data_IF_965626213568
#
_entry.id   IF_965626213568
#
_cell.length_a   1.000
_cell.length_b   1.000
_cell.length_c   1.000
_cell.angle_alpha   90.00
_cell.angle_beta   90.00
_cell.angle_gamma   90.00
#
_symmetry.space_group_name_H-M   'P 1'
#
loop_
_entity.id
_entity.type
_entity.pdbx_description
1 polymer ?
#
# COMPACT_ATOMS: atom_id res chain seq x y z
N UNK A 1 7.73 -8.15 -0.99
CA UNK A 1 8.46 -7.23 -1.77
C UNK A 1 8.77 -7.32 -3.22
N UNK A 2 7.09 -7.92 -3.47
CA UNK A 2 6.77 -7.51 -4.99
C UNK A 2 6.08 -6.46 -4.72
N UNK A 3 6.07 -6.14 -5.95
CA UNK A 3 5.60 -4.88 -6.39
C UNK A 3 4.75 -4.71 -7.31
N UNK A 4 3.31 -4.78 -7.09
CA UNK A 4 2.32 -5.22 -8.01
C UNK A 4 1.63 -4.47 -7.17
N UNK A 5 0.29 -3.48 -8.44
CA UNK A 5 -0.65 -2.63 -8.49
C UNK A 5 -2.03 -3.60 -8.55
N UNK A 6 -3.16 -3.07 -8.02
CA UNK A 6 -4.14 -3.60 -8.31
C UNK A 6 -4.55 -3.57 -10.26
N UNK A 7 -5.48 -4.41 -10.38
CA UNK A 7 -6.06 -3.72 -11.51
C UNK A 7 -6.81 -2.92 -12.05
N UNK A 8 -6.95 -2.36 -12.82
CA UNK A 8 -7.28 -0.95 -13.24
C UNK A 8 -9.19 -0.98 -12.69
N UNK A 9 -9.75 -2.46 -13.41
CA UNK A 9 -11.17 -2.32 -13.12
C UNK A 9 -11.32 -2.59 -11.53
N UNK A 10 -10.89 -2.86 -10.90
CA UNK A 10 -11.02 -3.04 -9.18
C UNK A 10 -10.37 -1.75 -8.75
N UNK A 11 -9.55 -0.77 -9.08
CA UNK A 11 -9.28 0.95 -9.06
C UNK A 11 -10.28 1.58 -9.05
N UNK A 12 -10.93 1.34 -10.77
CA UNK A 12 -12.53 2.28 -11.06
C UNK A 12 -13.69 1.82 -10.07
N UNK A 13 -13.87 0.66 -9.66
CA UNK A 13 -14.53 0.31 -8.91
C UNK A 13 -15.02 1.17 -7.34
N UNK A 14 -13.99 1.72 -7.20
CA UNK A 14 -14.12 2.47 -5.78
C UNK A 14 -14.57 3.85 -6.09
N UNK A 15 -14.75 4.64 -7.50
CA UNK A 15 -15.42 5.86 -8.09
C UNK A 15 -17.13 5.07 -8.06
N UNK A 16 -17.21 3.84 -8.52
CA UNK A 16 -18.80 3.57 -8.56
C UNK A 16 -19.59 2.82 -7.42
N UNK A 17 -18.74 3.29 -5.86
CA UNK A 17 -19.41 2.74 -5.04
C UNK A 17 -19.27 4.23 -4.12
N UNK A 18 -19.33 5.24 -4.77
CA UNK A 18 -19.48 7.09 -4.14
C UNK A 18 -17.96 7.52 -4.13
N UNK A 19 -16.79 7.07 -4.23
CA UNK A 19 -15.38 7.78 -4.33
C UNK A 19 -15.11 8.17 -5.47
N UNK A 20 -15.99 9.46 -5.88
CA UNK A 20 -15.50 10.20 -7.18
C UNK A 20 -14.15 10.27 -7.29
N UNK A 21 -13.20 10.08 -8.60
CA UNK A 21 -12.09 10.75 -8.68
C UNK A 21 -11.23 9.71 -8.27
N UNK A 22 -11.38 8.21 -7.90
CA UNK A 22 -11.21 7.16 -7.71
C UNK A 22 -10.71 5.72 -8.65
N UNK A 23 -9.89 6.54 -9.71
CA UNK A 23 -9.87 5.51 -10.88
C UNK A 23 -8.49 5.43 -10.84
N UNK A 24 -8.32 4.47 -12.22
CA UNK A 24 -7.12 4.30 -12.18
C UNK A 24 -6.13 5.18 -13.24
N UNK A 25 -7.04 6.02 -13.77
CA UNK A 25 -6.02 7.03 -14.67
C UNK A 25 -5.91 8.08 -13.47
N UNK A 26 -6.66 8.50 -12.38
CA UNK A 26 -6.65 9.46 -11.54
C UNK A 26 -5.54 9.55 -10.64
N UNK A 27 -5.40 8.03 -10.35
CA UNK A 27 -4.49 7.75 -8.94
C UNK A 27 -2.54 6.76 -9.70
N UNK A 28 -2.97 6.85 -11.26
CA UNK A 28 -1.45 5.98 -12.02
C UNK A 28 -0.59 7.03 -11.49
N UNK A 29 -0.49 8.96 -11.96
CA UNK A 29 0.28 9.47 -11.09
C UNK A 29 0.97 9.40 -9.91
N UNK A 30 0.39 9.45 -8.99
CA UNK A 30 0.41 9.33 -7.27
C UNK A 30 1.40 7.90 -7.54
N UNK A 31 0.79 6.55 -8.49
CA UNK A 31 2.12 5.49 -8.52
C UNK A 31 3.31 5.65 -9.01
N UNK A 32 3.55 6.40 -10.07
CA UNK A 32 4.35 7.32 -10.34
C UNK A 32 5.56 8.19 -9.81
N UNK A 33 4.40 9.17 -9.13
CA UNK A 33 5.44 10.24 -7.51
C UNK A 33 6.12 9.35 -6.85
N UNK A 34 5.32 8.29 -6.27
CA UNK A 34 5.79 7.58 -5.19
C UNK A 34 7.44 6.39 -5.45
N UNK A 35 7.31 6.86 -6.67
CA UNK A 35 8.67 5.43 -6.68
C UNK A 35 9.61 5.78 -7.95
N UNK A 36 10.90 5.05 -7.67
CA UNK A 36 11.93 5.22 -8.50
C UNK A 36 12.42 4.02 -9.32
N UNK A 37 12.04 3.94 -10.48
CA UNK A 37 12.65 2.61 -11.35
C UNK A 37 13.74 2.54 -11.79
N UNK A 38 14.85 1.02 -11.41
CA UNK A 38 15.38 1.08 -11.56
C UNK A 38 15.80 0.10 -12.72
N UNK A 39 15.80 0.16 -13.78
CA UNK A 39 15.18 -0.51 -15.22
C UNK A 39 16.08 -1.74 -14.87
N UNK A 40 15.64 -3.17 -15.51
CA UNK A 40 16.53 -3.97 -15.32
C UNK A 40 17.66 -4.15 -16.53
N UNK A 41 18.98 -4.84 -16.25
CA UNK A 41 19.67 -4.82 -17.33
C UNK A 41 19.65 -5.93 -18.15
N UNK A 42 20.62 -5.83 -18.85
CA UNK A 42 20.49 -6.88 -20.15
C UNK A 42 20.67 -8.16 -19.61
N UNK A 43 21.05 -8.82 -18.54
CA UNK A 43 21.08 -9.97 -17.29
C UNK A 43 19.75 -10.13 -17.28
N UNK A 44 19.39 -9.65 -16.60
CA UNK A 44 17.89 -9.35 -15.96
C UNK A 44 16.88 -9.90 -17.29
N UNK A 45 16.59 -8.61 -18.56
CA UNK A 45 16.33 -9.01 -19.66
C UNK A 45 16.23 -10.34 -20.22
N UNK A 46 17.19 -10.57 -20.46
CA UNK A 46 17.15 -12.26 -20.94
C UNK A 46 16.59 -13.26 -19.74
N UNK A 47 16.77 -13.12 -18.84
CA UNK A 47 16.18 -13.71 -18.05
C UNK A 47 14.78 -13.88 -17.63
N UNK A 48 14.11 -12.91 -18.18
CA UNK A 48 12.83 -12.47 -18.32
C UNK A 48 11.93 -11.20 -17.93
N UNK A 49 13.17 -10.44 -17.38
CA UNK A 49 12.48 -9.50 -16.95
C UNK A 49 11.90 -8.50 -18.31
N UNK A 50 10.70 -8.16 -17.84
CA UNK A 50 10.09 -6.54 -18.78
C UNK A 50 9.26 -5.72 -17.94
N UNK A 51 9.24 -4.58 -18.19
CA UNK A 51 8.71 -3.82 -17.83
C UNK A 51 8.04 -2.88 -19.03
N UNK A 52 6.62 -2.02 -18.23
CA UNK A 52 5.74 -0.62 -19.67
C UNK A 52 6.46 0.36 -19.00
N UNK A 53 7.56 0.99 -19.27
CA UNK A 53 8.38 2.71 -18.16
C UNK A 53 6.99 3.46 -18.59
N UNK A 54 6.26 3.47 -19.41
CA UNK A 54 5.08 4.58 -19.57
C UNK A 54 4.19 4.62 -17.87
N UNK A 55 4.23 3.35 -17.41
CA UNK A 55 3.86 3.62 -15.76
C UNK A 55 4.39 3.44 -14.66
N UNK A 56 5.82 3.80 -14.58
CA UNK A 56 6.71 3.79 -13.70
C UNK A 56 7.22 5.88 -13.54
N UNK A 57 7.44 5.94 -12.60
CA UNK A 57 8.15 7.19 -12.08
C UNK A 57 9.84 6.43 -11.86
N UNK A 58 10.89 8.02 -11.74
CA UNK A 58 12.60 7.65 -11.86
C UNK A 58 12.36 8.31 -10.72
N UNK A 59 12.28 9.63 -9.68
CA UNK A 59 12.49 10.27 -8.73
C UNK A 59 11.39 10.39 -7.66
N UNK A 60 10.62 9.33 -7.33
CA UNK A 60 10.19 8.69 -6.13
C UNK A 60 11.17 8.56 -5.35
N UNK A 61 10.63 8.05 -3.93
CA UNK A 61 11.01 8.07 -2.33
C UNK A 61 11.37 6.67 -2.44
N UNK A 62 10.44 5.69 -3.43
CA UNK A 62 10.45 4.01 -2.90
C UNK A 62 11.11 3.65 -4.51
N UNK A 63 12.30 3.18 -3.88
CA UNK A 63 13.15 2.38 -4.90
C UNK A 63 12.10 1.02 -4.73
N UNK A 64 12.28 0.76 -6.92
CA UNK A 64 11.40 -0.24 -7.51
C UNK A 64 12.56 -1.21 -8.59
N UNK A 65 12.44 -1.92 -8.72
CA UNK A 65 13.42 -2.78 -9.56
C UNK A 65 13.55 -4.30 -9.08
N UNK A 66 14.34 -5.26 -10.47
CA UNK A 66 14.18 -6.55 -10.60
C UNK A 66 15.24 -7.25 -10.00
N UNK A 67 14.99 -8.44 -8.96
CA UNK A 67 16.00 -9.15 -8.14
C UNK A 67 17.24 -9.81 -9.75
N UNK A 68 18.17 -9.79 -8.80
CA UNK A 68 19.55 -10.44 -9.29
C UNK A 68 19.33 -11.85 -9.98
N UNK A 69 19.09 -12.12 -11.01
CA UNK A 69 18.62 -13.23 -11.87
C UNK A 69 19.80 -13.65 -13.42
N UNK A 70 19.42 -14.76 -13.60
CA UNK A 70 20.35 -15.23 -14.80
C UNK A 70 19.44 -15.94 -15.49
N UNK A 71 19.56 -15.37 -16.86
CA UNK A 71 18.68 -16.66 -18.10
C UNK A 71 18.99 -18.30 -17.45
N UNK A 72 17.61 -18.82 -17.56
CA UNK A 72 17.65 -20.52 -17.05
C UNK A 72 16.93 -21.15 -17.83
N UNK A 73 16.74 -21.89 -18.22
CA UNK A 73 15.87 -23.28 -18.47
C UNK A 73 14.32 -23.79 -18.04
N UNK A 74 14.46 -23.31 -16.18
CA UNK A 74 13.38 -22.88 -15.42
C UNK A 74 12.60 -22.18 -16.02
N UNK A 75 12.92 -20.98 -16.19
CA UNK A 75 11.90 -19.32 -16.51
C UNK A 75 11.50 -19.69 -18.40
N UNK A 76 12.12 -20.36 -18.63
CA UNK A 76 11.80 -20.71 -19.95
C UNK A 76 11.34 -21.70 -20.28
N UNK A 77 10.75 -22.95 -19.02
CA UNK A 77 10.05 -24.03 -19.20
C UNK A 77 9.25 -23.45 -18.31
N UNK A 78 8.90 -22.73 -17.54
CA UNK A 78 7.80 -22.72 -16.94
C UNK A 78 6.93 -21.81 -17.61
N UNK A 79 7.17 -20.62 -18.05
CA UNK A 79 6.72 -19.63 -19.48
C UNK A 79 6.30 -20.80 -20.40
N UNK A 80 6.76 -21.39 -21.21
CA UNK A 80 6.23 -22.48 -21.94
C UNK A 80 5.09 -22.85 -21.41
N UNK A 81 5.10 -23.76 -20.01
CA UNK A 81 4.21 -24.45 -19.41
C UNK A 81 3.05 -23.89 -19.39
N UNK A 82 3.03 -22.21 -18.82
CA UNK A 82 1.72 -21.07 -18.64
C UNK A 82 1.27 -21.08 -19.66
N UNK A 83 2.19 -21.02 -21.11
CA UNK A 83 1.19 -20.42 -22.12
C UNK A 83 0.92 -21.80 -22.73
N UNK A 84 0.92 -22.73 -22.31
CA UNK A 84 0.56 -24.18 -22.98
C UNK A 84 -1.00 -24.80 -22.47
N UNK A 85 -0.93 -23.85 -20.92
CA UNK A 85 -2.13 -23.89 -20.37
C UNK A 85 -3.01 -23.03 -20.14
N UNK A 86 -2.67 -21.79 -21.32
CA UNK A 86 -3.82 -20.47 -21.37
C UNK A 86 -3.66 -19.68 -20.68
N UNK A 87 -2.57 -19.33 -19.65
CA UNK A 87 -2.13 -18.16 -19.02
C UNK A 87 -1.05 -17.39 -20.00
N UNK A 88 -1.30 -16.18 -20.65
CA UNK A 88 -0.22 -15.35 -21.36
C UNK A 88 0.72 -15.04 -21.22
N UNK A 89 1.65 -14.76 -21.54
CA UNK A 89 2.62 -13.94 -21.25
C UNK A 89 2.38 -12.08 -21.33
N UNK A 90 2.51 -11.61 -20.03
CA UNK A 90 2.21 -10.00 -20.11
C UNK A 90 3.29 -9.77 -19.87
N UNK A 91 3.28 -8.82 -20.56
CA UNK A 91 4.76 -7.32 -20.83
C UNK A 91 4.92 -6.91 -19.21
N UNK A 92 3.84 -6.75 -18.60
CA UNK A 92 3.69 -5.95 -17.10
C UNK A 92 2.89 -5.90 -16.20
N UNK A 93 2.64 -6.71 -15.03
CA UNK A 93 1.59 -6.35 -14.24
C UNK A 93 1.13 -5.19 -13.61
N UNK A 94 2.23 -3.87 -14.04
CA UNK A 94 2.07 -2.92 -13.34
C UNK A 94 1.21 -2.01 -13.95
N UNK A 95 0.46 -1.90 -15.17
CA UNK A 95 -0.13 -1.40 -16.67
C UNK A 95 -1.69 -1.00 -16.02
N UNK A 96 -2.08 -2.01 -14.54
CA UNK A 96 -3.29 -1.97 -14.68
C UNK A 96 -3.93 -3.16 -15.36
N UNK A 97 -3.69 -3.95 -15.63
CA UNK A 97 -4.19 -5.59 -16.58
C UNK A 97 -2.76 -6.31 -15.66
N UNK A 98 -3.52 -6.75 -14.97
CA UNK A 98 -2.54 -8.01 -13.97
C UNK A 98 -2.68 -9.87 -14.58
N UNK A 99 -3.60 -9.96 -15.58
CA UNK A 99 -4.00 -11.20 -16.15
C UNK A 99 -2.80 -11.82 -16.88
N UNK A 100 -1.73 -12.76 -16.33
CA UNK A 100 -0.94 -13.07 -16.92
C UNK A 100 0.13 -13.89 -16.04
N UNK A 101 1.38 -14.71 -16.64
CA UNK A 101 2.07 -14.62 -16.12
C UNK A 101 3.42 -13.75 -16.68
N UNK A 102 4.53 -12.90 -15.90
CA UNK A 102 5.96 -12.48 -15.88
C UNK A 102 6.37 -12.70 -14.50
N UNK A 103 7.75 -11.82 -15.03
CA UNK A 103 8.75 -11.63 -13.85
C UNK A 103 8.60 -10.27 -13.50
N UNK A 104 7.85 -9.88 -12.12
CA UNK A 104 7.55 -8.63 -12.18
C UNK A 104 9.29 -8.19 -11.21
N UNK A 105 8.93 -6.59 -11.62
CA UNK A 105 9.62 -6.10 -10.37
C UNK A 105 9.24 -6.09 -8.72
N UNK A 106 10.56 -5.61 -8.09
CA UNK A 106 10.17 -5.67 -6.32
C UNK A 106 10.72 -4.52 -5.91
N UNK A 107 9.85 -4.00 -4.43
CA UNK A 107 10.65 -2.81 -3.99
C UNK A 107 11.59 -3.19 -3.03
N UNK A 108 13.16 -2.74 -4.16
CA UNK A 108 14.16 -2.84 -3.74
C UNK A 108 15.06 -1.78 -4.05
N UNK A 109 16.30 -1.49 -3.10
CA UNK A 109 17.16 -0.62 -3.49
C UNK A 109 18.07 -1.17 -3.81
N UNK A 110 18.33 -1.27 -5.78
CA UNK A 110 19.06 -2.25 -6.00
C UNK A 110 20.51 -2.20 -6.09
N UNK A 111 21.40 -0.68 -5.78
CA UNK A 111 22.22 -0.52 -5.51
C UNK A 111 22.68 -0.74 -4.47
N UNK A 112 22.25 -0.57 -2.89
CA UNK A 112 22.74 -1.58 -1.96
C UNK A 112 22.07 -3.26 -1.74
N UNK A 113 21.26 -3.28 -2.98
CA UNK A 113 20.54 -4.69 -3.28
C UNK A 113 20.07 -5.06 -1.75
N UNK A 114 19.22 -4.02 -1.44
CA UNK A 114 18.23 -4.12 0.27
C UNK A 114 17.08 -4.15 0.16
N UNK A 115 16.03 -4.53 0.68
CA UNK A 115 14.31 -4.18 0.56
C UNK A 115 14.38 -2.72 1.16
N UNK A 116 13.62 -2.13 -0.02
CA UNK A 116 13.28 -1.04 0.17
C UNK A 116 11.67 -0.77 0.66
N UNK A 117 11.10 -0.26 2.02
CA UNK A 117 10.33 -0.61 2.88
C UNK A 117 9.91 0.88 3.17
N UNK A 118 8.57 1.20 3.55
CA UNK A 118 8.51 2.75 4.04
C UNK A 118 9.74 3.53 4.78
N UNK A 119 10.20 2.88 5.49
CA UNK A 119 10.63 3.50 6.93
C UNK A 119 11.84 3.94 5.92
N UNK A 120 12.26 3.06 4.83
CA UNK A 120 13.73 3.70 4.20
C UNK A 120 13.21 4.86 3.21
N UNK A 121 12.06 4.24 2.53
CA UNK A 121 11.79 5.53 1.90
C UNK A 121 11.29 6.80 2.16
N UNK A 122 10.58 6.75 3.65
CA UNK A 122 9.83 7.95 3.78
C UNK A 122 9.96 8.37 5.36
N UNK A 123 10.52 7.24 6.18
CA UNK A 123 11.10 7.73 7.65
C UNK A 123 12.22 8.39 7.53
N UNK A 124 13.41 7.45 7.46
CA UNK A 124 14.93 7.91 7.59
C UNK A 124 15.43 9.31 6.90
N UNK A 125 15.14 9.47 5.99
CA UNK A 125 15.30 10.26 5.39
C UNK A 125 15.06 11.51 6.22
N UNK A 126 13.90 11.60 6.49
CA UNK A 126 13.67 12.59 7.47
C UNK A 126 12.77 12.57 8.45
N UNK A 127 13.51 11.77 9.66
CA UNK A 127 13.33 11.72 11.43
C UNK A 127 14.04 12.37 11.69
N UNK A 128 14.75 13.62 11.19
CA UNK A 128 15.21 14.48 12.22
C UNK A 128 14.25 15.81 11.97
N UNK A 129 13.13 15.97 11.48
CA UNK A 129 12.38 17.03 11.52
C UNK A 129 10.92 16.82 12.38
N UNK A 130 11.68 18.01 13.36
CA UNK A 130 10.64 18.38 14.43
C UNK A 130 9.47 18.19 14.63
N UNK A 131 8.79 18.48 13.56
CA UNK A 131 7.31 17.68 13.82
C UNK A 131 6.86 16.87 13.08
N UNK A 132 7.69 15.80 13.46
CA UNK A 132 7.59 14.41 12.94
C UNK A 132 7.83 13.89 13.74
N UNK A 133 6.99 12.83 14.72
CA UNK A 133 7.19 12.02 16.17
C UNK A 133 6.15 11.11 16.00
N UNK A 134 7.30 9.72 16.28
CA UNK A 134 7.23 8.30 16.16
C UNK A 134 6.69 7.55 17.44
N UNK A 135 5.74 7.37 18.05
CA UNK A 135 5.36 6.51 19.32
C UNK A 135 5.63 5.50 19.24
N UNK A 136 7.53 4.62 19.38
CA UNK A 136 7.46 3.29 19.27
C UNK A 136 6.66 2.59 20.72
N UNK A 137 6.47 1.22 20.22
CA UNK A 137 6.11 0.22 21.44
C UNK A 137 4.29 0.81 22.05
N UNK A 138 3.78 1.45 21.03
CA UNK A 138 2.62 1.65 21.84
C UNK A 138 1.64 1.26 20.64
N UNK A 139 0.32 1.24 21.43
CA UNK A 139 -0.64 0.46 20.63
C UNK A 139 -1.67 1.39 20.23
N UNK A 140 -2.05 1.89 19.14
CA UNK A 140 -3.79 2.37 19.07
C UNK A 140 -4.44 1.34 19.32
N UNK A 141 -5.63 2.10 20.37
CA UNK A 141 -7.00 1.63 21.06
C UNK A 141 -8.01 1.62 20.16
N UNK A 142 -8.51 2.86 19.82
CA UNK A 142 -9.40 3.18 19.28
C UNK A 142 -9.35 4.63 18.62
N UNK A 143 -10.23 4.78 17.69
CA UNK A 143 -10.52 6.35 17.30
C UNK A 143 -11.49 7.08 18.37
N UNK A 144 -10.84 8.82 18.12
CA UNK A 144 -11.91 9.35 19.53
C UNK A 144 -12.54 10.03 18.49
N UNK A 145 -14.22 10.41 18.80
CA UNK A 145 -15.19 10.37 17.83
C UNK A 145 -15.04 12.12 18.45
N UNK A 146 -15.61 13.16 17.55
CA UNK A 146 -15.89 14.45 18.24
C UNK A 146 -17.23 14.26 18.43
N UNK A 147 -17.94 14.77 19.52
CA UNK A 147 -19.13 15.05 20.39
C UNK A 147 -20.27 15.25 19.05
N UNK A 148 -20.99 14.69 18.60
CA UNK A 148 -21.91 14.88 16.97
C UNK A 148 -23.42 15.34 17.52
N UNK A 149 -24.02 15.80 16.71
CA UNK A 149 -25.41 16.39 16.57
C UNK A 149 -25.52 16.16 15.11
N UNK A 150 -25.92 14.83 14.48
CA UNK A 150 -26.44 14.34 13.47
C UNK A 150 -25.24 13.07 12.91
N UNK A 151 -25.48 12.57 11.18
CA UNK A 151 -24.94 11.41 11.21
C UNK A 151 -23.54 11.44 10.30
N UNK A 152 -22.65 12.62 10.48
CA UNK A 152 -21.47 12.78 10.37
C UNK A 152 -20.49 12.32 11.36
N UNK A 153 -19.72 10.96 11.46
CA UNK A 153 -18.39 11.48 12.62
C UNK A 153 -17.27 12.30 11.61
N UNK A 154 -17.22 12.97 13.03
CA UNK A 154 -15.68 13.44 12.75
C UNK A 154 -14.29 12.98 13.71
N UNK A 155 -13.25 12.34 13.30
CA UNK A 155 -12.35 12.00 14.03
C UNK A 155 -11.61 13.02 14.73
N UNK A 156 -11.49 13.04 16.32
CA UNK A 156 -11.15 13.96 16.94
C UNK A 156 -9.53 13.64 17.55
N UNK A 157 -9.40 12.47 17.10
CA UNK A 157 -7.88 11.76 17.74
C UNK A 157 -7.84 10.22 17.75
N UNK A 158 -6.54 9.77 18.75
CA UNK A 158 -6.64 7.97 18.59
C UNK A 158 -6.25 7.86 20.35
N UNK A 159 -6.98 7.30 20.91
CA UNK A 159 -6.47 6.97 22.34
C UNK A 159 -5.60 5.60 22.03
N UNK A 160 -3.96 6.11 22.73
CA UNK A 160 -3.21 5.22 22.75
C UNK A 160 -3.08 4.25 24.26
N UNK A 161 -2.10 3.26 24.15
CA UNK A 161 -1.85 2.65 25.41
C UNK A 161 0.18 2.58 25.32
N UNK A 162 0.75 3.55 25.81
CA UNK A 162 2.26 3.06 25.98
C UNK A 162 2.58 2.20 26.53
N UNK A 163 4.04 1.40 25.82
CA UNK A 163 4.53 0.45 26.65
C UNK A 163 4.44 0.04 28.07
N UNK A 164 4.39 1.23 29.31
CA UNK A 164 4.48 1.19 30.56
C UNK A 164 2.74 0.58 31.24
N UNK A 165 2.09 0.77 30.34
CA UNK A 165 0.40 1.12 30.07
C UNK A 165 -0.38 1.76 30.50
N UNK A 166 0.21 3.28 30.29
CA UNK A 166 -0.43 4.47 30.52
C UNK A 166 -1.37 4.65 29.15
N UNK A 167 -2.64 5.13 29.15
CA UNK A 167 -3.41 5.36 28.24
C UNK A 167 -4.14 6.53 28.29
N UNK A 168 -3.24 7.33 26.89
CA UNK A 168 -4.05 8.99 26.89
C UNK A 168 -4.19 9.05 25.38
N UNK A 169 -4.97 10.52 25.50
CA UNK A 169 -5.34 10.59 23.89
C UNK A 169 -4.25 11.46 22.73
N UNK A 170 -4.26 11.43 21.73
CA UNK A 170 -3.38 12.09 20.60
C UNK A 170 -4.45 12.86 20.14
N UNK A 171 -4.72 14.36 19.64
CA UNK A 171 -5.46 15.12 19.30
C UNK A 171 -4.96 15.36 17.94
N UNK A 172 -5.96 14.80 16.91
CA UNK A 172 -5.68 15.04 15.50
C UNK A 172 -6.15 16.73 15.58
N UNK A 173 -5.44 17.44 14.44
CA UNK A 173 -5.90 18.99 14.17
C UNK A 173 -6.83 18.57 12.69
N UNK A 174 -5.87 17.98 11.95
CA UNK A 174 -6.61 17.92 10.78
C UNK A 174 -7.38 16.53 10.58
N UNK A 175 -6.82 15.31 10.76
CA UNK A 175 -6.89 14.14 10.07
C UNK A 175 -6.62 13.26 11.43
N UNK A 176 -7.16 11.93 10.73
CA UNK A 176 -6.30 10.75 11.28
C UNK A 176 -6.33 9.49 10.31
N UNK A 177 -5.31 9.41 10.03
CA UNK A 177 -4.72 8.28 8.66
C UNK A 177 -4.48 7.11 9.22
N UNK A 178 -5.27 5.66 9.11
CA UNK A 178 -5.61 4.80 9.72
C UNK A 178 -3.91 3.70 8.56
N UNK A 179 -3.14 3.09 8.96
CA UNK A 179 -2.26 2.54 8.33
C UNK A 179 -1.65 1.18 8.85
N UNK A 180 -2.67 0.28 9.75
CA UNK A 180 -2.33 -0.36 10.78
C UNK A 180 -2.45 -1.72 9.92
N UNK A 181 -2.20 -1.49 8.44
CA UNK A 181 -2.34 -3.17 7.82
C UNK A 181 -3.85 -3.94 7.49
N UNK A 182 -3.93 -5.10 7.01
CA UNK A 182 -5.29 -5.30 6.21
C UNK A 182 -6.27 -5.89 7.27
N UNK A 183 -5.37 -6.30 8.43
CA UNK A 183 -6.34 -7.11 9.72
C UNK A 183 -6.30 -5.91 10.78
N UNK A 184 -5.39 -5.25 11.08
CA UNK A 184 -5.49 -3.76 12.31
C UNK A 184 -6.34 -2.43 11.96
N UNK A 185 -6.56 -2.44 10.39
CA UNK A 185 -6.99 -1.38 10.00
C UNK A 185 -8.57 -1.46 10.47
N UNK A 186 -9.15 -2.46 9.80
CA UNK A 186 -10.72 -2.73 10.38
C UNK A 186 -10.72 -3.21 11.46
N UNK A 187 -9.62 -3.99 12.26
CA UNK A 187 -10.35 -4.01 13.71
C UNK A 187 -10.27 -2.77 14.38
N UNK A 188 -9.29 -1.54 14.23
CA UNK A 188 -9.03 -0.67 15.00
C UNK A 188 -10.54 0.33 14.53
N UNK A 189 -11.01 0.42 13.50
CA UNK A 189 -12.34 0.97 12.91
C UNK A 189 -13.21 0.11 13.60
N UNK A 190 -13.80 -1.35 13.44
CA UNK A 190 -14.28 -1.97 14.93
C UNK A 190 -14.48 -1.66 16.11
N UNK A 191 -13.22 -1.61 16.83
CA UNK A 191 -12.92 -0.90 17.92
C UNK A 191 -13.33 0.46 18.40
N UNK A 192 -13.62 1.16 17.22
CA UNK A 192 -14.24 2.81 17.39
C UNK A 192 -15.45 2.91 16.80
N UNK A 193 -16.26 1.59 17.01
CA UNK A 193 -17.63 1.84 16.88
C UNK A 193 -18.29 2.18 14.71
N UNK A 194 -17.34 1.60 14.13
CA UNK A 194 -17.51 1.71 12.66
C UNK A 194 -17.83 0.37 12.19
N UNK A 195 -18.66 0.21 11.80
CA UNK A 195 -19.09 -1.63 11.39
C UNK A 195 -20.62 -2.01 11.22
N UNK A 196 -20.54 -3.27 11.02
CA UNK A 196 -21.97 -3.11 11.01
C UNK A 196 -22.67 -3.62 12.57
N UNK A 197 -23.61 -2.55 12.68
CA UNK A 197 -24.59 -3.33 14.02
C UNK A 197 -24.30 -4.37 14.34
N UNK A 198 -24.32 -5.54 14.22
CA UNK A 198 -24.19 -6.86 15.08
C UNK A 198 -23.24 -7.18 15.45
N UNK A 199 -22.21 -6.51 14.84
CA UNK A 199 -20.83 -7.23 15.18
C UNK A 199 -20.13 -5.99 16.38
N UNK A 200 -20.39 -4.30 16.11
CA UNK A 200 -19.71 -3.88 16.92
C UNK A 200 -20.54 -3.23 18.31
N UNK A 201 -19.58 -3.81 19.26
CA UNK A 201 -20.63 -4.04 20.36
C UNK A 201 -20.99 -2.43 20.58
N UNK A 202 -22.29 -2.47 21.75
CA UNK A 202 -22.56 -1.49 22.30
C UNK A 202 -21.99 -0.43 22.88
N UNK A 203 -20.44 -0.78 23.16
CA UNK A 203 -19.78 0.40 23.74
C UNK A 203 -19.50 1.39 22.96
N UNK A 204 -20.35 1.73 21.40
CA UNK A 204 -20.18 3.00 20.69
C UNK A 204 -21.36 2.96 20.17
N UNK A 205 -21.71 4.82 20.85
CA UNK A 205 -22.48 5.38 20.15
C UNK A 205 -22.37 5.69 18.60
N UNK A 206 -21.78 5.55 17.14
CA UNK A 206 -22.03 5.64 16.20
C UNK A 206 -21.74 4.32 15.40
N UNK A 207 -23.39 4.75 14.59
CA UNK A 207 -23.26 3.33 13.79
C UNK A 207 -23.46 4.25 12.58
N UNK A 208 -22.18 4.09 11.33
CA UNK A 208 -22.37 4.36 9.98
C UNK A 208 -22.75 3.41 9.34
N UNK A 209 -23.83 3.50 8.87
CA UNK A 209 -24.90 2.84 7.73
C UNK A 209 -23.57 3.09 6.32
#
# INVERSE_FOLDING_TARGET
MAYTRAEDVQIDAWEQIGNEGWTWKSLLPYYEKSQNLTVPTTVQVAAGASYDSSVYGEEGPQHVGFLKMEPSNFTTTLNRTFQNTGVPWTEDVNTGKMRGWNIFPSTINYAEYVREDAARAYYWPYQSRKNLHVLMNTNANRLIWKSQSGDEATAEGVEITSANGTVSTVHAKNEVIISAGALKSPALLELSGVGNPRYVHPLSSIILH
#
